data_IF_614104117159
#
_entry.id   IF_614104117159
#
_cell.length_a   1.000
_cell.length_b   1.000
_cell.length_c   1.000
_cell.angle_alpha   90.00
_cell.angle_beta   90.00
_cell.angle_gamma   90.00
#
_symmetry.space_group_name_H-M   'P 1'
#
loop_
_entity.id
_entity.type
_entity.pdbx_description
1 polymer ?
#
# COMPACT_ATOMS: atom_id res chain seq x y z
N UNK A 1 -6.24 8.61 20.85
CA UNK A 1 -5.46 9.67 19.44
C UNK A 1 -6.20 8.63 18.34
N UNK A 2 -6.73 10.32 17.59
CA UNK A 2 -6.85 9.54 16.28
C UNK A 2 -6.23 9.79 15.08
N UNK A 3 -6.05 8.68 14.45
CA UNK A 3 -5.23 8.58 12.88
C UNK A 3 -5.44 9.55 12.13
N UNK A 4 -6.33 9.70 11.44
CA UNK A 4 -7.03 10.87 11.01
C UNK A 4 -7.41 11.98 11.15
N UNK A 5 -7.38 13.05 10.39
CA UNK A 5 -8.07 14.65 10.70
C UNK A 5 -9.77 14.87 10.22
N UNK A 6 -10.58 14.90 11.45
CA UNK A 6 -11.88 14.62 10.36
C UNK A 6 -12.07 16.07 9.60
N UNK A 7 -10.91 16.57 9.17
CA UNK A 7 -11.13 18.22 8.67
C UNK A 7 -10.56 17.84 7.10
N UNK A 8 -10.05 16.78 6.86
CA UNK A 8 -9.29 16.54 5.74
C UNK A 8 -9.68 15.48 4.73
N UNK A 9 -10.15 15.43 3.48
CA UNK A 9 -10.24 14.40 2.39
C UNK A 9 -9.51 13.78 2.52
N UNK A 10 -9.36 12.39 1.86
CA UNK A 10 -8.41 11.77 1.29
C UNK A 10 -8.31 12.15 0.16
N UNK A 11 -7.11 11.87 -0.40
CA UNK A 11 -6.52 11.70 -1.73
C UNK A 11 -7.05 10.29 -2.15
N UNK A 12 -7.43 9.65 -3.03
CA UNK A 12 -7.37 8.38 -4.25
C UNK A 12 -6.16 8.44 -5.20
N UNK A 13 -5.00 7.26 -4.39
CA UNK A 13 -3.85 7.44 -5.11
C UNK A 13 -3.73 5.87 -5.69
N UNK A 14 -3.09 5.66 -6.57
CA UNK A 14 -2.30 4.24 -6.84
C UNK A 14 -0.72 4.86 -7.21
N UNK A 15 0.26 3.72 -6.45
CA UNK A 15 1.70 4.08 -6.29
C UNK A 15 2.88 2.86 -7.48
N UNK A 16 1.93 2.20 -8.30
CA UNK A 16 2.36 1.03 -8.83
C UNK A 16 1.33 1.08 -10.49
N UNK A 17 2.28 1.25 -11.13
CA UNK A 17 1.47 0.90 -12.29
C UNK A 17 2.54 1.33 -13.87
N UNK A 18 2.68 0.22 -14.85
CA UNK A 18 3.44 0.37 -15.58
C UNK A 18 3.49 0.61 -16.71
N UNK A 19 4.22 1.63 -18.00
CA UNK A 19 3.91 1.67 -19.25
C UNK A 19 4.41 1.32 -20.27
N UNK A 20 4.42 1.98 -21.50
CA UNK A 20 5.69 1.55 -22.67
C UNK A 20 6.88 1.60 -22.70
N UNK A 21 7.35 2.56 -21.37
CA UNK A 21 8.75 2.34 -21.13
C UNK A 21 9.24 1.24 -20.08
N UNK A 22 8.39 0.38 -19.73
CA UNK A 22 8.61 -0.85 -19.81
C UNK A 22 8.12 -2.11 -20.18
N UNK A 23 6.75 -2.42 -19.58
CA UNK A 23 6.42 -3.41 -19.91
C UNK A 23 4.48 -3.51 -19.97
N UNK A 24 4.28 -2.36 -19.29
CA UNK A 24 3.01 -2.14 -19.57
C UNK A 24 2.44 -1.76 -20.89
N UNK A 25 0.92 -1.75 -21.47
CA UNK A 25 0.21 -1.37 -23.09
C UNK A 25 0.07 -0.53 -23.42
N UNK A 26 -0.08 0.62 -22.03
CA UNK A 26 -0.47 1.80 -22.24
C UNK A 26 0.59 2.99 -22.49
N UNK A 27 0.85 4.08 -23.19
CA UNK A 27 1.90 5.14 -23.44
C UNK A 27 1.70 6.18 -21.87
N UNK A 28 2.50 6.69 -21.17
CA UNK A 28 2.53 7.13 -20.05
C UNK A 28 1.40 7.86 -19.98
N UNK A 29 1.16 9.03 -21.16
CA UNK A 29 -0.15 10.05 -20.68
C UNK A 29 -1.84 9.34 -21.50
N UNK A 30 -1.56 8.30 -21.76
CA UNK A 30 -2.78 6.93 -22.18
C UNK A 30 -2.97 6.61 -20.41
N UNK A 31 -2.04 6.24 -19.77
CA UNK A 31 -2.04 5.75 -18.46
C UNK A 31 -2.48 6.35 -17.62
N UNK A 32 -1.74 7.82 -17.61
CA UNK A 32 -2.28 9.01 -16.54
C UNK A 32 -3.68 9.66 -17.00
N UNK A 33 -3.78 9.04 -18.17
CA UNK A 33 -5.46 9.47 -18.79
C UNK A 33 -6.81 8.61 -17.98
N UNK A 34 -6.39 7.14 -18.32
CA UNK A 34 -7.00 6.16 -17.75
C UNK A 34 -7.06 6.33 -15.86
N UNK A 35 -6.39 6.54 -14.76
CA UNK A 35 -6.85 6.57 -13.97
C UNK A 35 -6.90 8.08 -13.80
N UNK A 36 -6.88 9.16 -14.34
CA UNK A 36 -7.67 10.66 -13.85
C UNK A 36 -8.89 9.72 -14.40
N UNK A 37 -9.53 9.29 -15.23
CA UNK A 37 -10.92 8.89 -15.60
C UNK A 37 -11.65 7.88 -14.82
N UNK A 38 -10.71 7.11 -13.88
CA UNK A 38 -10.98 6.08 -12.68
C UNK A 38 -10.99 7.24 -11.28
N UNK A 39 -10.83 8.37 -11.80
CA UNK A 39 -11.20 9.17 -10.65
C UNK A 39 -10.09 9.30 -9.31
N UNK A 40 -8.97 8.97 -9.80
CA UNK A 40 -7.39 9.09 -9.02
C UNK A 40 -7.16 10.75 -8.54
N UNK A 41 -7.09 11.08 -8.04
CA UNK A 41 -6.35 12.52 -7.41
C UNK A 41 -4.51 12.26 -7.19
N UNK A 42 -4.09 11.00 -7.07
CA UNK A 42 -2.24 10.90 -7.15
C UNK A 42 -2.42 9.74 -7.84
N UNK A 43 -0.91 9.49 -9.12
CA UNK A 43 -0.42 8.68 -9.94
C UNK A 43 1.09 8.59 -9.26
N UNK A 44 1.62 7.60 -9.11
CA UNK A 44 2.81 6.95 -9.39
C UNK A 44 3.06 6.29 -10.87
N UNK A 45 3.97 6.51 -11.89
CA UNK A 45 4.16 5.75 -12.52
C UNK A 45 5.65 5.17 -12.03
N UNK A 46 5.72 3.64 -11.82
CA UNK A 46 6.71 3.09 -11.52
C UNK A 46 7.03 1.65 -12.59
N UNK A 47 7.53 2.36 -13.95
CA UNK A 47 8.35 1.65 -14.63
C UNK A 47 9.28 0.90 -14.60
N UNK A 48 10.15 -0.39 -14.73
CA UNK A 48 10.90 -0.95 -14.63
C UNK A 48 12.35 -0.47 -14.58
N UNK A 49 13.14 0.16 -13.81
CA UNK A 49 14.36 0.88 -13.77
C UNK A 49 14.47 1.71 -14.82
N UNK A 50 13.04 2.62 -14.80
CA UNK A 50 13.30 3.88 -15.67
C UNK A 50 11.77 4.73 -14.57
N UNK A 51 12.53 5.73 -14.69
CA UNK A 51 11.67 6.82 -14.01
C UNK A 51 10.86 7.67 -15.23
N UNK A 52 9.53 7.56 -15.34
CA UNK A 52 8.46 7.94 -16.10
C UNK A 52 8.25 9.30 -15.76
N UNK A 53 8.27 10.72 -16.35
CA UNK A 53 8.27 12.05 -15.86
C UNK A 53 7.07 12.33 -16.68
N UNK A 54 5.97 12.70 -16.18
CA UNK A 54 4.68 13.47 -16.72
C UNK A 54 4.61 14.60 -15.86
N UNK A 55 4.32 15.86 -16.43
CA UNK A 55 4.01 16.94 -15.85
C UNK A 55 2.34 16.44 -14.75
N UNK A 56 2.14 16.88 -14.09
CA UNK A 56 0.99 17.13 -13.10
C UNK A 56 -0.17 18.34 -13.99
N UNK A 57 -1.42 17.87 -13.54
CA UNK A 57 -2.47 18.66 -14.26
C UNK A 57 -3.23 18.85 -12.96
N UNK A 58 -4.45 19.50 -13.41
CA UNK A 58 -5.18 20.15 -12.32
C UNK A 58 -6.08 18.64 -11.34
N UNK A 59 -6.39 17.51 -12.24
CA UNK A 59 -7.20 16.72 -11.60
C UNK A 59 -6.34 15.56 -11.08
N UNK A 60 -5.54 15.08 -11.81
CA UNK A 60 -3.97 14.62 -11.52
C UNK A 60 -2.83 14.67 -10.84
N UNK A 61 -2.07 14.81 -9.84
CA UNK A 61 -0.96 14.77 -9.28
C UNK A 61 -0.49 13.26 -9.61
N UNK A 62 0.90 13.88 -10.64
CA UNK A 62 2.37 12.88 -11.35
C UNK A 62 2.93 13.27 -9.73
N UNK A 63 3.25 12.05 -9.33
CA UNK A 63 4.62 12.06 -8.46
C UNK A 63 5.72 10.90 -8.90
N UNK A 64 7.07 11.06 -9.08
CA UNK A 64 8.33 10.40 -9.63
C UNK A 64 8.00 9.21 -9.08
N UNK A 65 8.16 8.11 -9.65
CA UNK A 65 8.11 6.83 -9.34
C UNK A 65 9.19 5.88 -10.15
N UNK A 66 9.85 4.59 -9.28
CA UNK A 66 10.18 3.64 -10.31
C UNK A 66 9.75 2.25 -9.51
N UNK A 67 10.13 0.89 -10.16
CA UNK A 67 10.26 -0.18 -9.96
C UNK A 67 11.36 -0.90 -10.19
N UNK A 68 12.14 -1.55 -9.16
CA UNK A 68 13.16 -2.03 -9.31
C UNK A 68 13.14 -3.67 -9.23
N UNK A 69 13.18 -4.57 -9.87
CA UNK A 69 12.93 -5.37 -9.73
C UNK A 69 14.76 -6.57 -9.69
N UNK A 70 14.53 -7.49 -8.68
CA UNK A 70 15.34 -8.55 -8.35
C UNK A 70 15.56 -9.96 -8.34
N UNK A 71 15.87 -10.86 -8.93
CA UNK A 71 15.94 -12.50 -9.13
C UNK A 71 16.58 -13.32 -8.43
N UNK A 72 15.93 -13.29 -6.96
CA UNK A 72 16.66 -14.17 -5.76
C UNK A 72 16.50 -15.79 -6.08
N UNK A 73 17.18 -16.69 -5.35
CA UNK A 73 16.76 -17.99 -5.50
C UNK A 73 15.35 -18.70 -4.92
N UNK A 74 14.75 -18.89 -5.68
CA UNK A 74 12.85 -19.01 -4.90
C UNK A 74 12.11 -18.20 -4.69
N UNK A 75 12.43 -16.67 -5.47
CA UNK A 75 11.91 -15.62 -5.06
C UNK A 75 12.21 -14.49 -5.77
N UNK A 76 11.38 -13.56 -6.64
CA UNK A 76 11.48 -12.17 -7.10
C UNK A 76 11.49 -11.63 -6.00
N UNK A 77 12.31 -10.14 -6.25
CA UNK A 77 12.09 -9.01 -5.66
C UNK A 77 11.91 -7.51 -6.15
N UNK A 78 10.95 -7.08 -6.02
CA UNK A 78 10.61 -5.68 -6.65
C UNK A 78 10.62 -4.56 -5.17
N UNK A 79 11.10 -3.66 -5.42
CA UNK A 79 11.14 -2.49 -4.79
C UNK A 79 10.37 -1.09 -5.64
N UNK A 80 9.51 -0.76 -4.64
CA UNK A 80 9.05 0.63 -5.52
C UNK A 80 9.79 1.65 -4.81
N UNK A 81 10.43 2.60 -5.97
CA UNK A 81 10.60 4.30 -5.44
C UNK A 81 9.38 5.03 -5.52
N UNK A 82 9.26 5.63 -4.11
CA UNK A 82 8.09 6.81 -4.60
C UNK A 82 9.15 7.98 -4.24
N UNK A 83 8.29 9.46 -4.83
CA UNK A 83 8.68 10.46 -4.54
C UNK A 83 9.81 10.67 -4.45
N UNK A 84 11.24 10.28 -4.95
CA UNK A 84 12.61 9.90 -5.34
C UNK A 84 13.11 11.66 -6.13
N UNK A 85 14.09 11.92 -6.35
CA UNK A 85 14.61 12.88 -7.00
C UNK A 85 15.35 12.09 -8.19
N UNK A 86 14.26 12.76 -9.35
CA UNK A 86 14.48 12.02 -10.71
C UNK A 86 15.58 12.46 -11.67
N UNK A 87 16.06 13.54 -10.98
CA UNK A 87 17.36 14.06 -11.68
C UNK A 87 18.76 13.63 -11.59
N UNK A 88 18.78 12.42 -10.56
CA UNK A 88 19.46 11.43 -10.56
C UNK A 88 19.32 10.39 -11.33
N UNK A 89 18.87 10.33 -12.82
CA UNK A 89 18.72 9.91 -13.77
C UNK A 89 19.50 8.86 -13.52
N UNK A 90 18.40 7.56 -13.95
CA UNK A 90 18.73 6.30 -14.42
C UNK A 90 20.10 5.39 -14.30
N UNK A 91 20.71 5.26 -13.25
CA UNK A 91 21.88 4.12 -13.14
C UNK A 91 21.46 3.34 -12.43
N UNK A 92 20.30 2.14 -12.50
CA UNK A 92 20.04 0.88 -11.45
C UNK A 92 20.49 0.52 -11.87
N UNK A 93 21.25 -0.04 -10.68
CA UNK A 93 22.40 -1.53 -10.76
C UNK A 93 21.40 -2.99 -10.72
N UNK A 94 21.23 -3.03 -12.25
CA UNK A 94 20.41 -4.90 -12.29
C UNK A 94 21.35 -5.26 -11.45
N UNK A 95 22.53 -5.30 -11.31
CA UNK A 95 23.45 -6.60 -10.52
C UNK A 95 23.60 -6.82 -8.89
N UNK A 96 22.34 -5.42 -8.51
CA UNK A 96 22.52 -5.19 -6.96
C UNK A 96 21.99 -6.11 -6.19
N UNK A 97 21.78 -5.59 -4.89
CA UNK A 97 20.90 -6.29 -3.81
C UNK A 97 19.69 -5.84 -3.70
N UNK A 98 18.41 -6.51 -3.35
CA UNK A 98 17.58 -5.17 -2.70
C UNK A 98 17.70 -4.12 -2.13
N UNK A 99 18.59 -4.41 -0.85
CA UNK A 99 19.30 -3.67 -0.19
C UNK A 99 20.02 -2.55 -0.38
N UNK A 100 20.57 -2.36 -1.67
CA UNK A 100 21.47 -1.55 -2.35
C UNK A 100 20.45 -0.56 -2.91
N UNK A 101 19.08 -1.09 -3.87
CA UNK A 101 17.99 -0.52 -4.00
C UNK A 101 17.16 -0.17 -2.68
N UNK A 102 16.39 -0.23 -2.18
CA UNK A 102 16.19 0.25 -0.83
C UNK A 102 17.31 1.84 -0.23
N UNK A 103 18.15 1.45 -0.44
CA UNK A 103 19.83 2.72 0.17
C UNK A 103 19.50 3.81 -0.78
N UNK A 104 19.60 3.34 -1.76
CA UNK A 104 19.75 4.50 -3.46
C UNK A 104 18.34 4.84 -2.96
N UNK A 105 16.78 4.45 -3.01
CA UNK A 105 15.77 5.03 -2.99
C UNK A 105 15.76 6.14 -2.06
N UNK A 106 16.28 5.82 -0.65
CA UNK A 106 16.13 6.56 0.44
C UNK A 106 17.47 7.51 -0.02
N UNK A 107 18.21 7.60 -0.13
CA UNK A 107 19.29 8.31 -0.39
C UNK A 107 18.75 9.44 -1.57
N UNK A 108 18.13 9.00 -2.55
CA UNK A 108 17.12 10.11 -3.37
C UNK A 108 16.28 11.07 -2.78
N UNK A 109 16.16 10.53 -1.42
CA UNK A 109 14.98 11.55 -0.71
C UNK A 109 13.25 10.19 -1.35
N UNK A 110 13.27 9.16 -1.27
CA UNK A 110 11.94 8.79 -1.96
C UNK A 110 11.93 7.80 -0.79
N UNK A 111 10.50 6.98 -1.00
CA UNK A 111 10.18 6.31 -0.27
C UNK A 111 10.29 5.09 -0.92
N UNK A 112 11.09 3.59 -0.01
CA UNK A 112 10.98 2.76 -0.53
C UNK A 112 9.70 1.24 -0.35
N UNK A 113 9.18 1.31 -0.98
CA UNK A 113 8.33 0.29 -0.88
C UNK A 113 8.66 -1.07 -1.36
N UNK A 114 8.44 -2.37 -0.46
CA UNK A 114 7.97 -3.55 -0.75
C UNK A 114 7.08 -4.36 -1.59
N UNK A 115 6.49 -4.64 -2.96
CA UNK A 115 5.97 -4.81 -3.80
C UNK A 115 5.34 -5.94 -4.01
N UNK A 116 4.00 -6.52 -3.77
CA UNK A 116 3.28 -7.93 -3.73
C UNK A 116 4.33 -8.97 -3.33
N UNK A 117 4.37 -8.87 -1.99
CA UNK A 117 5.20 -10.07 -1.50
C UNK A 117 5.22 -11.47 -1.25
N UNK A 118 3.44 -11.44 -1.46
CA UNK A 118 2.94 -12.96 -1.76
C UNK A 118 3.16 -13.49 -2.79
N UNK A 119 2.66 -12.86 -4.40
CA UNK A 119 3.24 -13.23 -5.80
C UNK A 119 4.71 -13.57 -5.57
N UNK A 120 5.61 -12.67 -5.12
CA UNK A 120 7.27 -12.86 -5.51
C UNK A 120 7.60 -13.83 -4.22
N UNK A 121 7.04 -14.54 -3.51
CA UNK A 121 7.04 -15.50 -3.15
C UNK A 121 8.07 -15.09 -2.15
N UNK A 122 8.36 -13.94 -1.43
CA UNK A 122 9.05 -13.47 -0.46
C UNK A 122 9.08 -14.14 0.99
N UNK A 123 9.73 -14.71 2.03
CA UNK A 123 9.64 -15.17 3.57
C UNK A 123 9.77 -13.98 4.54
N UNK A 124 9.01 -14.60 5.59
CA UNK A 124 8.98 -13.55 6.86
C UNK A 124 10.77 -13.58 7.15
N UNK A 125 11.66 -14.67 6.97
CA UNK A 125 13.02 -14.49 7.38
C UNK A 125 13.41 -13.05 6.13
N UNK A 126 13.07 -13.12 5.00
CA UNK A 126 13.85 -12.38 3.56
C UNK A 126 13.41 -11.09 4.16
N UNK A 127 11.70 -10.68 4.30
CA UNK A 127 11.28 -9.74 4.39
C UNK A 127 12.07 -8.93 5.71
N UNK A 128 12.05 -9.94 6.96
CA UNK A 128 12.74 -9.36 7.86
C UNK A 128 14.43 -8.79 7.88
N UNK A 129 14.35 -9.11 7.09
CA UNK A 129 16.70 -8.86 6.77
C UNK A 129 16.48 -7.43 5.80
N UNK A 130 15.15 -6.81 5.24
CA UNK A 130 15.25 -5.98 4.86
C UNK A 130 15.42 -4.39 5.84
N UNK A 131 15.73 -3.34 5.22
CA UNK A 131 16.08 -2.47 6.08
C UNK A 131 15.96 -1.40 5.78
N UNK A 132 15.03 0.10 6.64
CA UNK A 132 14.55 0.63 5.69
C UNK A 132 14.00 1.29 4.55
N UNK A 133 12.85 0.54 4.51
CA UNK A 133 11.61 0.14 3.72
C UNK A 133 11.22 1.03 4.68
N UNK A 134 9.58 2.22 3.78
CA UNK A 134 8.79 3.06 4.11
C UNK A 134 7.20 2.31 4.09
N UNK A 135 7.45 0.87 3.65
CA UNK A 135 5.98 0.31 3.65
C UNK A 135 6.03 -1.13 3.06
N UNK A 136 5.06 -2.01 2.76
CA UNK A 136 5.23 -2.78 1.77
C UNK A 136 3.24 -2.80 1.21
N UNK A 137 3.50 -3.40 -0.36
CA UNK A 137 2.23 -4.01 -0.54
C UNK A 137 1.29 -4.98 0.15
N UNK A 138 0.09 -4.48 0.58
CA UNK A 138 -0.90 -5.90 1.24
C UNK A 138 -1.78 -6.54 0.15
N UNK A 139 -1.68 -5.45 -1.16
CA UNK A 139 -2.63 -5.49 -2.35
C UNK A 139 -2.08 -5.43 -3.25
N UNK A 140 -1.96 -6.15 -4.39
CA UNK A 140 -1.50 -5.77 -5.73
C UNK A 140 -2.77 -6.76 -6.73
N UNK A 141 -3.49 -5.95 -7.64
CA UNK A 141 -4.53 -6.30 -8.18
C UNK A 141 -3.55 -6.90 -9.62
N UNK A 142 -3.10 -6.58 -10.39
CA UNK A 142 -2.28 -7.66 -11.27
C UNK A 142 -2.46 -8.40 -10.89
N UNK A 143 -1.76 -8.72 -9.70
CA UNK A 143 -1.39 -10.52 -9.12
C UNK A 143 -3.09 -11.31 -9.04
N UNK A 144 -4.45 -10.68 -8.84
CA UNK A 144 -5.59 -11.62 -9.16
C UNK A 144 -5.44 -12.16 -10.43
N UNK A 145 -4.85 -11.91 -11.73
CA UNK A 145 -5.08 -12.54 -12.99
C UNK A 145 -4.36 -13.74 -12.80
N UNK A 146 -5.24 -14.94 -13.64
CA UNK A 146 -4.94 -16.24 -13.42
C UNK A 146 -3.23 -16.71 -14.07
N UNK A 147 -2.49 -16.16 -14.77
CA UNK A 147 -1.19 -16.12 -14.82
C UNK A 147 -0.70 -15.93 -13.53
N UNK A 148 -1.04 -14.87 -12.74
CA UNK A 148 -0.38 -14.27 -11.42
C UNK A 148 -0.72 -15.30 -9.76
N UNK A 149 -1.74 -16.34 -10.55
CA UNK A 149 -1.90 -17.44 -9.51
C UNK A 149 -3.01 -17.39 -8.16
N UNK A 150 -3.40 -15.62 -8.56
CA UNK A 150 -4.44 -14.95 -7.56
C UNK A 150 -4.01 -14.89 -6.31
N UNK A 151 -2.71 -14.21 -6.13
CA UNK A 151 -1.86 -13.69 -4.83
C UNK A 151 -1.78 -12.83 -4.77
N UNK A 152 -2.86 -11.71 -4.81
CA UNK A 152 -2.71 -10.44 -4.33
C UNK A 152 -2.81 -9.60 -3.27
N UNK A 153 -3.26 -10.91 -2.12
CA UNK A 153 -3.27 -10.38 -1.13
C UNK A 153 -2.17 -11.04 -0.07
N UNK A 154 -1.59 -10.28 0.50
CA UNK A 154 -0.55 -10.12 1.41
C UNK A 154 -0.47 -10.40 2.54
N UNK A 155 -1.76 -10.59 2.96
CA UNK A 155 -2.49 -9.87 4.56
C UNK A 155 -1.77 -10.76 5.60
N UNK A 156 -1.71 -12.44 5.18
CA UNK A 156 -1.56 -13.47 6.11
C UNK A 156 0.10 -13.43 6.20
N UNK A 157 0.76 -13.08 5.04
CA UNK A 157 2.19 -13.34 4.77
C UNK A 157 2.45 -11.88 6.01
N UNK A 158 2.35 -10.81 6.01
CA UNK A 158 2.44 -9.55 6.65
C UNK A 158 2.21 -10.24 8.12
N UNK A 159 1.32 -10.67 8.51
CA UNK A 159 0.63 -10.80 9.83
C UNK A 159 1.38 -11.90 10.63
N UNK A 160 2.14 -12.65 9.73
CA UNK A 160 3.43 -13.60 10.13
C UNK A 160 4.56 -13.52 10.49
N UNK A 161 4.95 -12.55 9.46
CA UNK A 161 6.08 -11.75 9.39
C UNK A 161 6.44 -10.71 10.45
N UNK A 162 5.06 -9.72 10.84
CA UNK A 162 5.04 -8.74 12.42
C UNK A 162 4.97 -9.72 13.05
N UNK A 163 4.34 -11.06 13.75
CA UNK A 163 4.11 -11.48 14.71
C UNK A 163 5.53 -12.18 14.72
N UNK A 164 6.65 -12.35 13.80
CA UNK A 164 7.82 -13.27 13.81
C UNK A 164 8.74 -11.97 14.39
N UNK A 165 8.48 -10.66 14.83
CA UNK A 165 9.46 -9.78 15.09
C UNK A 165 10.04 -9.09 13.96
N UNK A 166 9.23 -8.63 12.93
CA UNK A 166 9.18 -7.71 12.11
C UNK A 166 8.93 -6.63 12.12
N UNK A 167 9.43 -5.54 11.08
CA UNK A 167 8.83 -3.98 11.78
C UNK A 167 7.46 -3.92 11.08
N UNK A 168 6.86 -2.93 11.54
CA UNK A 168 5.55 -2.96 11.91
C UNK A 168 5.04 -1.61 11.07
N UNK A 169 5.43 -2.35 9.22
CA UNK A 169 5.88 -1.30 8.04
C UNK A 169 4.05 -1.09 7.52
N UNK A 170 4.15 0.14 7.63
CA UNK A 170 2.66 0.74 6.66
C UNK A 170 1.91 -0.08 5.75
N UNK A 171 1.05 -0.10 5.38
CA UNK A 171 0.51 -1.38 3.84
C UNK A 171 0.15 0.37 2.91
N UNK A 172 0.38 -0.63 1.66
CA UNK A 172 -0.20 -0.03 0.40
C UNK A 172 -1.31 -1.02 -0.31
N UNK A 173 -2.31 -0.51 -0.94
CA UNK A 173 -2.81 -1.17 -1.94
C UNK A 173 -2.91 -0.78 -3.49
N UNK A 174 -2.21 -1.31 -4.07
CA UNK A 174 -2.08 -0.74 -5.50
C UNK A 174 -2.51 -2.06 -6.97
N UNK A 175 -2.56 -1.42 -7.88
CA UNK A 175 -2.99 -2.07 -9.12
C UNK A 175 -1.74 -2.88 -10.21
N UNK A 176 -0.67 -2.20 -9.85
CA UNK A 176 0.23 -3.04 -10.64
C UNK A 176 -0.17 -3.15 -12.17
N UNK A 177 -0.94 -2.29 -12.70
CA UNK A 177 -1.32 -2.18 -13.93
C UNK A 177 -0.53 -2.40 -15.02
N UNK A 178 -0.52 -3.24 -16.19
CA UNK A 178 0.23 -3.82 -17.17
C UNK A 178 -0.80 -3.78 -18.28
N UNK A 179 -1.97 -4.53 -18.55
CA UNK A 179 -2.86 -4.78 -19.68
C UNK A 179 -3.75 -3.83 -19.45
N UNK A 180 -4.07 -2.80 -18.39
CA UNK A 180 -4.78 -2.12 -17.85
C UNK A 180 -6.93 -2.42 -18.83
N UNK A 181 -6.53 -3.62 -17.93
CA UNK A 181 -7.93 -4.15 -18.08
C UNK A 181 -8.96 -4.58 -16.64
N UNK A 182 -8.96 -5.92 -16.08
CA UNK A 182 -9.72 -6.12 -15.13
C UNK A 182 -9.00 -5.83 -13.63
N UNK A 183 -7.71 -5.43 -14.13
CA UNK A 183 -6.93 -5.44 -12.70
C UNK A 183 -6.05 -3.65 -12.06
N UNK A 184 -6.96 -2.80 -12.99
CA UNK A 184 -6.65 -1.27 -13.14
C UNK A 184 -7.62 -0.66 -12.83
N UNK A 185 -7.48 0.70 -11.84
CA UNK A 185 -8.63 1.23 -11.39
C UNK A 185 -9.25 0.62 -9.89
N UNK A 186 -8.68 -1.05 -9.51
CA UNK A 186 -9.57 -1.59 -8.54
C UNK A 186 -8.91 -1.15 -7.39
N UNK A 187 -7.75 -1.37 -6.86
CA UNK A 187 -7.40 -0.90 -5.58
C UNK A 187 -6.92 0.54 -5.31
N UNK A 188 -6.82 1.31 -4.70
CA UNK A 188 -5.95 2.20 -4.06
C UNK A 188 -5.76 2.48 -2.71
N UNK A 189 -4.17 3.39 -2.74
CA UNK A 189 -4.00 3.46 -1.48
C UNK A 189 -4.53 5.26 -0.93
N UNK A 190 -5.39 5.29 -0.12
CA UNK A 190 -6.43 6.39 0.31
C UNK A 190 -5.16 7.18 1.25
N UNK A 191 -4.84 8.75 1.14
CA UNK A 191 -4.10 9.57 1.40
C UNK A 191 -4.41 10.55 2.14
N UNK A 192 -4.55 10.93 3.23
CA UNK A 192 -4.75 12.20 4.15
C UNK A 192 -3.64 13.08 3.77
N UNK A 193 -3.62 14.46 3.02
CA UNK A 193 -3.18 15.06 3.15
C UNK A 193 -3.28 16.38 3.13
N UNK A 194 -2.86 17.78 3.60
CA UNK A 194 -2.70 19.07 3.42
C UNK A 194 -3.43 19.41 2.44
N UNK A 195 -2.80 19.14 1.34
CA UNK A 195 -2.26 19.73 0.22
C UNK A 195 -2.64 18.69 -1.04
N UNK A 196 -3.18 18.77 -2.46
CA UNK A 196 -2.82 17.53 -3.65
C UNK A 196 -1.08 18.68 -4.43
N UNK A 197 -0.04 18.30 -3.88
CA UNK A 197 0.94 18.58 -4.16
C UNK A 197 1.79 17.10 -3.56
N UNK A 198 3.20 17.44 -4.47
CA UNK A 198 3.65 16.24 -4.07
C UNK A 198 4.98 16.14 -2.52
N UNK A 199 5.12 17.69 -2.03
CA UNK A 199 5.53 17.50 -0.25
C UNK A 199 4.51 17.12 0.41
N UNK A 200 3.25 17.41 0.11
CA UNK A 200 2.34 17.51 1.04
C UNK A 200 1.99 15.68 0.93
N UNK A 201 1.65 15.38 0.18
CA UNK A 201 1.51 13.66 -0.09
C UNK A 201 2.50 13.06 0.84
N UNK A 202 4.03 13.01 0.24
CA UNK A 202 5.08 13.12 0.72
C UNK A 202 5.36 12.80 2.40
N UNK A 203 5.00 13.69 2.25
CA UNK A 203 4.99 13.84 4.35
C UNK A 203 3.55 13.38 4.87
N UNK A 204 2.58 13.11 4.23
CA UNK A 204 1.23 12.08 4.40
C UNK A 204 2.06 11.00 4.65
N UNK A 205 2.21 10.45 3.88
CA UNK A 205 3.08 9.11 3.54
C UNK A 205 3.94 8.46 4.80
N UNK A 206 5.01 9.62 4.57
CA UNK A 206 6.08 9.80 5.81
C UNK A 206 5.12 8.90 7.38
N UNK A 207 4.45 9.93 7.44
CA UNK A 207 3.23 10.07 8.78
C UNK A 207 2.50 8.81 9.03
N UNK A 208 2.54 8.03 8.03
CA UNK A 208 1.37 6.79 7.80
C UNK A 208 -0.26 7.12 8.08
N UNK A 209 -0.44 8.84 7.48
CA UNK A 209 -1.72 9.20 7.38
C UNK A 209 -2.35 8.72 5.99
N UNK A 210 -2.68 7.37 5.69
CA UNK A 210 -3.53 6.41 4.57
C UNK A 210 -3.40 5.34 5.18
N UNK A 211 -4.79 4.90 3.86
CA UNK A 211 -4.87 3.72 4.41
C UNK A 211 -5.10 2.20 2.92
N UNK A 212 -5.09 1.45 3.12
CA UNK A 212 -5.04 0.62 1.47
C UNK A 212 -6.92 -0.16 1.48
N UNK A 213 -7.10 0.14 0.14
CA UNK A 213 -8.32 -0.23 0.04
C UNK A 213 -8.83 -1.12 -1.49
N UNK A 214 -9.51 -1.79 -1.49
CA UNK A 214 -9.97 -2.18 -2.85
C UNK A 214 -11.70 -1.79 -3.17
N UNK A 215 -12.28 -0.58 -1.79
CA UNK A 215 -13.85 -0.43 -2.49
C UNK A 215 -14.00 0.54 -0.83
N UNK A 216 -13.83 -0.62 0.14
CA UNK A 216 -14.24 -0.18 1.21
C UNK A 216 -13.82 1.25 1.80
N UNK A 217 -14.44 2.46 2.83
CA UNK A 217 -13.72 3.26 3.30
C UNK A 217 -13.73 3.50 4.65
N UNK A 218 -12.19 3.81 5.46
CA UNK A 218 -11.96 3.84 6.72
C UNK A 218 -12.10 5.71 6.67
N UNK A 219 -12.83 6.11 7.47
CA UNK A 219 -12.80 6.99 7.68
C UNK A 219 -12.01 8.17 9.16
N UNK A 220 -12.56 7.25 9.97
CA UNK A 220 -11.50 7.28 11.01
C UNK A 220 -11.39 6.00 12.23
N UNK A 221 -10.13 6.67 12.75
CA UNK A 221 -9.55 4.79 13.64
C UNK A 221 -9.07 5.70 15.13
N UNK A 222 -9.52 5.74 16.08
CA UNK A 222 -9.01 5.60 17.12
C UNK A 222 -8.49 4.76 18.21
N UNK A 223 -7.28 5.46 18.56
CA UNK A 223 -7.18 4.25 19.94
C UNK A 223 -7.11 5.07 21.01
N UNK A 224 -7.88 4.64 21.88
CA UNK A 224 -7.96 5.29 23.58
C UNK A 224 -7.05 4.49 24.52
N UNK A 225 -6.12 4.96 24.58
CA UNK A 225 -4.90 4.81 25.46
C UNK A 225 -4.63 3.87 25.47
N UNK A 226 -4.61 3.05 24.62
CA UNK A 226 -3.94 1.48 23.87
C UNK A 226 -4.69 0.39 25.00
N UNK A 227 -6.54 0.59 25.13
CA UNK A 227 -7.25 0.25 25.33
C UNK A 227 -8.36 -0.30 24.81
N UNK A 228 -8.84 0.29 23.92
CA UNK A 228 -10.14 0.09 23.08
C UNK A 228 -9.37 1.08 22.13
N UNK A 229 -9.91 -0.15 20.46
CA UNK A 229 -9.79 0.96 19.13
C UNK A 229 -11.29 0.84 18.55
N UNK A 230 -11.43 2.08 18.03
CA UNK A 230 -12.37 2.42 17.11
C UNK A 230 -12.19 2.24 15.97
N UNK A 231 -13.07 1.84 14.86
CA UNK A 231 -13.30 2.08 13.95
C UNK A 231 -14.59 2.48 12.75
N UNK A 232 -14.18 3.93 12.43
CA UNK A 232 -15.26 4.22 11.66
C UNK A 232 -15.26 3.98 10.13
N UNK A 233 -16.10 3.88 9.58
CA UNK A 233 -16.05 3.24 8.10
C UNK A 233 -17.52 3.52 7.05
N UNK A 234 -17.26 3.18 5.59
CA UNK A 234 -18.35 2.72 4.72
C UNK A 234 -19.36 1.64 5.74
N UNK A 235 -20.51 1.56 4.94
CA UNK A 235 -20.75 0.10 5.07
C UNK A 235 -20.78 -1.17 5.29
N UNK A 236 -20.22 -2.32 5.83
CA UNK A 236 -19.41 -3.08 5.82
C UNK A 236 -20.37 -4.26 6.47
N UNK A 237 -19.75 -5.26 6.03
CA UNK A 237 -20.48 -7.06 6.68
C UNK A 237 -19.53 -8.14 7.44
N UNK A 238 -18.36 -7.33 7.58
CA UNK A 238 -17.63 -7.57 8.65
C UNK A 238 -16.70 -6.72 9.10
N UNK A 239 -15.97 -6.44 10.38
CA UNK A 239 -15.07 -5.59 10.82
C UNK A 239 -14.19 -6.73 11.52
N UNK A 240 -12.87 -6.58 11.07
CA UNK A 240 -11.70 -7.88 11.46
C UNK A 240 -10.54 -7.24 12.18
N UNK A 241 -10.42 -7.24 13.24
CA UNK A 241 -8.97 -6.89 14.13
C UNK A 241 -7.91 -8.19 14.52
N UNK A 242 -6.83 -7.88 13.59
CA UNK A 242 -5.75 -8.14 13.46
C UNK A 242 -4.98 -8.29 14.69
N UNK A 243 -4.07 -9.25 15.18
CA UNK A 243 -2.89 -8.96 15.83
C UNK A 243 -2.11 -10.15 15.94
N UNK A 244 -0.95 -9.76 16.84
CA UNK A 244 0.21 -11.42 16.89
C UNK A 244 -0.65 -12.45 17.95
N UNK A 245 -1.72 -11.98 18.63
CA UNK A 245 -2.07 -13.27 19.04
C UNK A 245 -3.08 -14.43 18.24
N UNK A 246 -2.92 -15.58 17.87
CA UNK A 246 -3.60 -16.02 17.16
C UNK A 246 -5.06 -16.30 17.50
N UNK A 247 -5.21 -16.24 18.61
CA UNK A 247 -6.88 -16.12 18.94
C UNK A 247 -7.20 -14.87 20.46
N UNK A 248 -8.24 -14.23 20.04
CA UNK A 248 -9.07 -13.19 20.38
C UNK A 248 -10.50 -12.97 20.95
N UNK A 249 -10.54 -12.82 22.01
CA UNK A 249 -12.45 -12.70 21.64
C UNK A 249 -12.88 -11.37 21.30
N UNK A 250 -14.17 -11.25 20.64
CA UNK A 250 -14.26 -10.07 19.72
C UNK A 250 -13.25 -9.54 18.58
N UNK A 251 -12.38 -10.36 18.32
CA UNK A 251 -12.17 -9.52 17.51
C UNK A 251 -12.36 -9.02 15.89
N UNK A 252 -13.53 -10.28 15.38
CA UNK A 252 -14.26 -10.19 14.64
C UNK A 252 -16.39 -9.80 14.57
N UNK A 253 -16.29 -9.02 13.98
CA UNK A 253 -18.00 -7.98 14.24
C UNK A 253 -18.27 -8.69 12.83
N UNK A 254 -19.33 -9.04 12.33
CA UNK A 254 -20.26 -9.93 11.73
C UNK A 254 -21.38 -9.23 11.86
N UNK A 255 -22.13 -8.03 10.81
CA UNK A 255 -23.16 -7.43 10.70
C UNK A 255 -23.63 -6.32 9.68
N UNK A 256 -24.58 -6.96 8.98
CA UNK A 256 -24.80 -6.16 7.57
C UNK A 256 -24.88 -5.00 8.26
N UNK A 257 -24.36 -3.54 7.30
CA UNK A 257 -24.10 -1.99 7.24
C UNK A 257 -23.54 -1.18 8.14
N UNK A 258 -23.08 -1.92 9.00
CA UNK A 258 -22.26 -1.67 10.24
C UNK A 258 -20.85 -0.22 9.43
N UNK A 259 -21.30 0.85 10.15
CA UNK A 259 -20.38 1.44 9.88
C UNK A 259 -19.13 1.70 11.28
N UNK A 260 -19.45 1.18 11.92
CA UNK A 260 -18.14 1.58 13.63
C UNK A 260 -18.35 0.15 14.05
N UNK A 261 -17.30 -0.02 14.56
CA UNK A 261 -16.97 -1.11 15.66
C UNK A 261 -15.56 -0.62 16.70
N UNK A 262 -15.92 -1.46 17.44
CA UNK A 262 -14.32 -1.08 18.53
C UNK A 262 -13.90 -2.92 18.80
N UNK A 263 -12.75 -2.45 19.36
CA UNK A 263 -12.00 -3.91 19.72
C UNK A 263 -11.20 -3.45 21.20
N UNK A 264 -11.29 -3.95 22.17
CA UNK A 264 -10.76 -4.11 23.60
C UNK A 264 -9.16 -5.11 23.13
N UNK A 265 -8.49 -4.00 23.36
CA UNK A 265 -6.72 -4.68 23.53
C UNK A 265 -6.46 -5.53 24.11
N UNK A 266 -6.34 -6.91 23.68
CA UNK A 266 -5.78 -7.69 25.08
C UNK A 266 -4.47 -7.85 25.05
N UNK A 267 -4.34 -8.33 26.74
CA UNK A 267 -2.95 -7.95 27.07
C UNK A 267 -1.51 -8.71 26.27
N UNK A 268 -1.77 -9.45 25.27
CA UNK A 268 -0.75 -10.39 24.69
C UNK A 268 -0.79 -9.60 23.13
N UNK A 269 -1.81 -8.45 22.79
CA UNK A 269 -1.34 -8.17 21.49
C UNK A 269 -0.25 -6.90 21.71
N UNK A 270 0.71 -6.88 21.01
CA UNK A 270 1.15 -6.09 20.49
C UNK A 270 1.54 -5.33 19.33
N UNK A 271 0.58 -5.52 18.46
CA UNK A 271 0.04 -4.53 17.23
C UNK A 271 -1.59 -5.28 17.26
N UNK A 272 -2.33 -4.00 16.60
CA UNK A 272 -3.45 -4.34 15.82
C UNK A 272 -3.31 -3.00 14.20
N UNK A 273 -4.15 -4.74 13.56
CA UNK A 273 -4.85 -4.06 12.30
C UNK A 273 -5.86 -3.94 11.85
N UNK A 274 -6.42 -3.29 11.44
CA UNK A 274 -8.12 -3.57 10.74
C UNK A 274 -8.17 -3.83 9.44
N UNK A 275 -8.85 -4.61 9.43
CA UNK A 275 -9.42 -5.10 7.74
C UNK A 275 -11.48 -5.19 7.94
N UNK A 276 -11.85 -4.34 7.15
CA UNK A 276 -12.76 -4.02 6.82
C UNK A 276 -13.29 -4.48 5.25
N UNK A 277 -14.93 -5.07 5.41
CA UNK A 277 -15.38 -5.90 4.10
C UNK A 277 -16.65 -5.39 4.15
N UNK A 278 -16.94 -5.12 2.82
CA UNK A 278 -18.06 -4.69 2.49
C UNK A 278 -18.85 -6.13 1.47
N UNK A 279 -20.07 -5.65 1.18
CA UNK A 279 -21.28 -6.77 0.97
C UNK A 279 -20.95 -7.07 -0.53
N UNK A 280 -19.50 -6.67 -1.42
CA UNK A 280 -19.25 -7.31 -2.49
C UNK A 280 -17.65 -7.86 -1.85
N UNK A 281 -17.22 -8.29 -0.91
CA UNK A 281 -15.90 -9.01 -0.50
C UNK A 281 -14.99 -8.13 -0.62
N UNK A 282 -15.03 -6.98 -0.85
CA UNK A 282 -14.29 -6.20 -1.31
C UNK A 282 -13.16 -5.76 0.23
N UNK A 283 -12.00 -5.12 0.40
CA UNK A 283 -11.63 -5.23 1.68
C UNK A 283 -10.89 -3.61 1.62
N UNK A 284 -11.01 -3.20 3.09
CA UNK A 284 -9.65 -1.85 3.32
C UNK A 284 -8.93 -2.20 5.09
N UNK A 285 -7.55 -2.02 4.59
CA UNK A 285 -6.96 -2.79 5.31
C UNK A 285 -5.94 -1.12 6.09
N UNK A 286 -6.18 -0.80 7.66
CA UNK A 286 -5.44 -0.06 8.23
C UNK A 286 -3.81 -0.43 7.85
N UNK A 287 -3.06 -0.29 8.52
CA UNK A 287 -1.75 -0.50 8.89
C UNK A 287 -1.28 -0.87 10.31
N UNK A 288 -0.78 -1.88 10.40
CA UNK A 288 -0.70 -1.98 11.84
C UNK A 288 -0.07 -0.81 12.65
N UNK A 289 -0.83 -1.08 13.93
CA UNK A 289 -0.65 -0.15 14.87
C UNK A 289 -0.31 -0.75 16.27
N UNK A 290 1.34 -0.09 17.17
CA UNK A 290 1.88 -0.64 17.89
C UNK A 290 0.69 -0.18 19.22
N UNK A 291 0.46 -1.22 20.15
CA UNK A 291 -0.61 -1.24 21.52
C UNK A 291 0.32 -1.92 22.74
#
# INVERSE_FOLDING_TARGET
>A
MKLFSDSLPFLKANFHCHTTESDGRLDPESAAGFYESAGYDVLAITDHRTVTLLPSNDKLLLIPGIEIDYVLPGQCVHILGIGMDASAGGKWNRFGTPQEGIDLIRKLGGLAVLAHPAWSLNTPEFMRSLTGLSGVEIWNSVSTLPLNADRADSSSLLDVTWASGGELLPVYANDDSHPYKDEAGVAATMVQAEKKTVPAVMEALRLGRFYATTGPQIYQIENKNNQEIIVHCSPAESIIFYSDSPWAAGRTVIRSGMTECNYFIQKNDHFVRIEVRDAAGRKAWSSPMKV
#
